data_IF_728984666031
#
_entry.id   IF_728984666031
#
_cell.length_a   1.000
_cell.length_b   1.000
_cell.length_c   1.000
_cell.angle_alpha   90.00
_cell.angle_beta   90.00
_cell.angle_gamma   90.00
#
_symmetry.space_group_name_H-M   'P 1'
#
loop_
_entity.id
_entity.type
_entity.pdbx_description
1 polymer ?
#
# COMPACT_ATOMS: atom_id res chain seq x y z
N UNK A 1 12.32 -18.53 -13.88
CA UNK A 1 12.12 -17.28 -12.92
C UNK A 1 11.23 -17.57 -12.74
N UNK A 2 10.58 -17.36 -11.49
CA UNK A 2 8.81 -17.39 -11.33
C UNK A 2 9.54 -15.57 -10.60
N UNK A 3 8.50 -14.43 -10.89
CA UNK A 3 8.31 -13.21 -11.26
C UNK A 3 7.73 -12.85 -9.85
N UNK A 4 8.20 -12.45 -8.39
CA UNK A 4 7.84 -12.67 -6.90
C UNK A 4 7.22 -10.40 -7.15
N UNK A 5 5.92 -10.46 -6.70
CA UNK A 5 5.65 -8.76 -6.73
C UNK A 5 5.90 -8.66 -5.16
N UNK A 6 6.58 -7.20 -5.02
CA UNK A 6 6.61 -6.99 -3.31
C UNK A 6 5.94 -5.46 -3.49
N UNK A 7 5.06 -4.93 -2.47
CA UNK A 7 4.65 -3.85 -2.33
C UNK A 7 5.33 -3.45 -0.89
N UNK A 8 5.61 -2.13 -1.18
CA UNK A 8 6.53 -1.26 -0.06
C UNK A 8 6.00 -0.07 0.47
N UNK A 9 5.79 0.98 1.16
CA UNK A 9 5.56 2.08 1.84
C UNK A 9 6.69 2.68 2.73
N UNK A 10 6.76 3.78 2.34
CA UNK A 10 8.03 4.55 2.94
C UNK A 10 7.03 5.82 4.12
N UNK A 11 7.30 5.77 5.09
CA UNK A 11 7.16 6.92 5.78
C UNK A 11 7.68 7.84 5.98
N UNK A 12 7.85 9.21 4.96
CA UNK A 12 8.61 10.30 4.74
C UNK A 12 9.52 10.83 6.24
N UNK A 13 8.84 11.30 7.35
CA UNK A 13 9.33 11.76 8.44
C UNK A 13 9.90 11.29 9.38
N UNK A 14 10.04 9.77 9.43
CA UNK A 14 10.78 9.07 9.98
C UNK A 14 11.86 7.55 8.99
N UNK A 15 11.72 7.88 8.00
CA UNK A 15 11.65 6.82 7.34
C UNK A 15 11.92 5.36 7.50
N UNK A 16 10.43 5.02 8.02
CA UNK A 16 10.15 3.76 8.86
C UNK A 16 9.95 3.54 7.47
N UNK A 17 10.22 2.09 7.00
CA UNK A 17 9.60 1.50 5.47
C UNK A 17 8.95 -0.34 6.01
N UNK A 18 8.07 -0.29 5.27
CA UNK A 18 8.05 -1.78 5.40
C UNK A 18 8.25 -2.55 3.27
N UNK A 19 8.22 -3.89 3.66
CA UNK A 19 8.25 -4.47 2.51
C UNK A 19 7.38 -6.22 2.56
N UNK A 20 6.59 -5.77 1.46
CA UNK A 20 5.52 -7.29 1.44
C UNK A 20 5.47 -8.03 0.79
N UNK A 21 6.12 -9.32 0.35
CA UNK A 21 5.89 -10.45 -0.48
C UNK A 21 4.41 -10.38 -1.29
N UNK A 22 3.70 -9.99 -2.15
CA UNK A 22 2.87 -10.27 -2.63
C UNK A 22 2.63 -11.58 -3.94
N UNK A 23 1.40 -12.41 -3.36
CA UNK A 23 1.09 -13.29 -4.93
C UNK A 23 0.82 -12.33 -5.85
N UNK A 24 -0.05 -11.60 -5.89
CA UNK A 24 -0.95 -10.71 -6.59
C UNK A 24 -0.85 -9.01 -6.11
N UNK A 25 -1.26 -8.23 -7.28
CA UNK A 25 -1.29 -6.84 -7.47
C UNK A 25 -2.90 -6.66 -7.08
N UNK A 26 -3.29 -6.95 -7.13
CA UNK A 26 -4.95 -6.74 -7.18
C UNK A 26 -5.37 -5.98 -6.01
N UNK A 27 -6.16 -4.95 -6.42
CA UNK A 27 -6.83 -3.76 -5.14
C UNK A 27 -7.06 -4.47 -3.91
N UNK A 28 -7.45 -5.81 -3.62
CA UNK A 28 -8.22 -6.02 -2.61
C UNK A 28 -6.67 -6.37 -1.76
N UNK A 29 -5.39 -7.56 -1.95
CA UNK A 29 -4.54 -7.57 -1.47
C UNK A 29 -3.69 -5.98 -0.96
N UNK A 30 -3.75 -5.30 -1.72
CA UNK A 30 -2.96 -4.24 -1.61
C UNK A 30 -3.86 -3.41 -0.80
N UNK A 31 -5.35 -3.11 -0.54
CA UNK A 31 -5.95 -2.60 0.37
C UNK A 31 -5.86 -3.03 1.70
N UNK A 32 -5.98 -4.15 1.97
CA UNK A 32 -5.73 -5.23 3.11
C UNK A 32 -3.98 -4.68 3.70
N UNK A 33 -2.91 -4.90 3.02
CA UNK A 33 -2.13 -4.43 3.43
C UNK A 33 -1.48 -3.11 3.67
N UNK A 34 -2.79 -2.18 2.85
CA UNK A 34 -2.25 -0.72 3.14
C UNK A 34 -2.95 -0.51 4.66
N UNK A 35 -4.18 -1.23 5.22
CA UNK A 35 -4.95 -1.14 6.17
C UNK A 35 -4.41 -1.82 7.52
N UNK A 36 -3.99 -2.67 7.62
CA UNK A 36 -2.84 -3.22 8.07
C UNK A 36 -1.32 -2.76 8.54
N UNK A 37 -0.64 -2.12 7.63
CA UNK A 37 0.51 -0.92 7.85
C UNK A 37 0.10 0.16 7.86
N UNK A 38 -0.73 1.03 7.89
CA UNK A 38 -0.70 2.29 7.26
C UNK A 38 -1.84 3.17 8.47
N UNK A 39 -1.51 3.47 8.81
CA UNK A 39 -2.59 4.32 10.00
C UNK A 39 -3.40 5.35 9.23
N UNK A 40 -4.55 4.78 9.31
CA UNK A 40 -5.86 5.80 8.73
C UNK A 40 -5.82 7.30 9.49
N UNK A 41 -6.30 8.08 8.06
CA UNK A 41 -5.96 9.72 8.46
C UNK A 41 -4.28 10.47 7.94
N UNK A 42 -4.09 9.46 7.91
CA UNK A 42 -2.46 9.35 7.17
C UNK A 42 -2.71 10.20 5.40
N UNK A 43 -2.04 10.62 5.05
CA UNK A 43 -1.49 11.20 3.49
C UNK A 43 -1.21 10.01 2.58
N UNK A 44 -1.55 9.37 2.16
CA UNK A 44 -0.93 8.40 0.91
C UNK A 44 -0.51 8.48 -0.32
N UNK A 45 0.99 8.76 -0.29
CA UNK A 45 1.32 9.41 -2.06
C UNK A 45 1.68 7.92 -2.65
N UNK A 46 0.89 7.66 -3.78
CA UNK A 46 0.79 6.71 -4.77
C UNK A 46 0.82 6.92 -6.26
N UNK A 47 1.57 5.95 -6.63
CA UNK A 47 1.36 6.27 -8.17
C UNK A 47 0.15 6.19 -9.34
N UNK A 48 -0.72 6.60 -8.35
CA UNK A 48 -2.10 6.56 -8.73
C UNK A 48 -2.75 5.24 -9.74
N UNK A 49 -2.49 4.52 -9.18
CA UNK A 49 -3.21 3.06 -9.66
C UNK A 49 -4.41 2.92 -9.66
N UNK A 50 -4.81 2.58 -10.28
CA UNK A 50 -6.25 2.52 -9.87
C UNK A 50 -7.06 1.44 -9.27
N UNK A 51 -6.40 0.90 -8.19
CA UNK A 51 -6.81 -0.13 -6.99
C UNK A 51 -6.88 0.78 -6.21
N UNK A 52 -5.96 2.04 -5.90
CA UNK A 52 -5.76 2.79 -4.97
C UNK A 52 -7.26 4.04 -4.59
N UNK A 53 -8.51 3.51 -6.03
CA UNK A 53 -9.67 4.65 -5.81
C UNK A 53 -10.04 4.80 -4.74
N UNK A 54 -10.29 3.81 -3.94
CA UNK A 54 -10.76 3.29 -2.17
C UNK A 54 -10.54 4.53 -1.45
N UNK A 55 -9.01 4.53 -1.38
CA UNK A 55 -8.13 4.92 0.24
C UNK A 55 -8.97 6.51 0.52
N UNK A 56 -9.74 7.49 -0.06
CA UNK A 56 -10.41 8.52 0.14
C UNK A 56 -11.38 7.85 1.48
N UNK A 57 -12.28 7.38 0.63
CA UNK A 57 -13.37 6.56 1.00
C UNK A 57 -12.92 5.37 2.48
N UNK A 58 -12.12 5.48 2.40
CA UNK A 58 -11.40 4.51 3.87
C UNK A 58 -10.53 5.32 4.61
N UNK A 59 -10.46 6.59 4.85
CA UNK A 59 -10.10 7.53 5.25
C UNK A 59 -8.67 8.04 5.16
N UNK A 60 -8.06 7.42 4.33
CA UNK A 60 -6.44 7.96 3.98
C UNK A 60 -6.59 9.06 2.70
#
# INVERSE_FOLDING_TARGET
>A
VKTQWVFGALERDTRRCFLVEVEDQSADTLLEIIQEHILSGTTIISDLWHSYNMLNQLGY
#
